data_IF_098738276545
#
_entry.id   IF_098738276545
#
_cell.length_a   1.000
_cell.length_b   1.000
_cell.length_c   1.000
_cell.angle_alpha   90.00
_cell.angle_beta   90.00
_cell.angle_gamma   90.00
#
_symmetry.space_group_name_H-M   'P 1'
#
loop_
_entity.id
_entity.type
_entity.pdbx_description
1 polymer ?
#
# COMPACT_ATOMS: atom_id res chain seq x y z
N UNK A 1 -11.68 0.47 -13.14
CA UNK A 1 -10.89 -0.47 -13.00
C UNK A 1 -11.59 -1.56 -12.04
N UNK A 2 -11.94 -3.03 -12.37
CA UNK A 2 -12.13 -4.04 -11.54
C UNK A 2 -11.08 -4.54 -10.80
N UNK A 3 -10.96 -4.99 -9.51
CA UNK A 3 -10.43 -5.22 -9.10
C UNK A 3 -10.33 -6.92 -8.00
N UNK A 4 -9.72 -7.43 -8.09
CA UNK A 4 -9.91 -8.72 -6.79
C UNK A 4 -8.54 -8.42 -5.73
N UNK A 5 -8.86 -8.51 -4.49
CA UNK A 5 -8.10 -8.43 -3.48
C UNK A 5 -8.16 -10.10 -3.29
N UNK A 6 -6.83 -10.75 -2.78
CA UNK A 6 -6.48 -12.19 -2.59
C UNK A 6 -5.50 -11.88 -1.08
N UNK A 7 -6.23 -12.41 0.24
CA UNK A 7 -5.27 -12.33 1.31
C UNK A 7 -5.36 -13.32 2.20
N UNK A 8 -4.30 -14.28 2.86
CA UNK A 8 -4.38 -14.61 4.35
C UNK A 8 -4.92 -14.00 5.28
N UNK A 9 -6.18 -14.56 5.82
CA UNK A 9 -6.43 -13.76 7.50
C UNK A 9 -7.77 -14.38 8.07
N UNK A 10 -7.86 -13.96 9.01
CA UNK A 10 -9.07 -14.63 9.92
C UNK A 10 -8.15 -15.39 11.58
N UNK A 11 -9.45 -16.28 12.37
CA UNK A 11 -8.88 -16.29 13.69
C UNK A 11 -7.55 -17.01 13.58
N UNK A 12 -6.66 -17.15 14.66
CA UNK A 12 -5.37 -18.42 14.76
C UNK A 12 -5.68 -18.52 15.65
N UNK A 13 -5.62 -20.18 15.13
CA UNK A 13 -5.96 -21.12 16.62
C UNK A 13 -4.93 -20.81 17.55
N UNK A 14 -5.54 -21.11 18.86
CA UNK A 14 -4.50 -21.23 20.11
C UNK A 14 -3.30 -21.88 19.63
N UNK A 15 -3.58 -23.52 19.48
CA UNK A 15 -2.63 -24.43 19.30
C UNK A 15 -2.46 -24.45 17.89
N UNK A 16 -1.12 -24.99 17.09
CA UNK A 16 -0.75 -24.56 16.30
C UNK A 16 -0.41 -25.88 15.62
N UNK A 17 -0.79 -26.46 14.71
CA UNK A 17 0.00 -28.28 14.23
C UNK A 17 1.47 -27.86 13.94
N UNK A 18 2.61 -28.57 14.25
CA UNK A 18 3.82 -28.68 13.43
C UNK A 18 4.35 -28.43 12.03
N UNK A 19 5.19 -27.78 11.44
CA UNK A 19 4.82 -27.41 10.26
C UNK A 19 4.09 -26.75 9.60
N UNK A 20 3.27 -25.35 9.91
CA UNK A 20 2.84 -24.18 9.84
C UNK A 20 2.98 -22.74 9.74
N UNK A 21 2.63 -22.12 8.49
CA UNK A 21 3.13 -20.79 8.96
C UNK A 21 1.33 -20.10 9.39
N UNK A 22 1.51 -19.19 9.44
CA UNK A 22 0.66 -17.86 10.00
C UNK A 22 0.83 -16.30 9.76
N UNK A 23 -0.28 -16.19 9.29
CA UNK A 23 -0.89 -14.91 8.31
C UNK A 23 -1.45 -13.72 9.12
N UNK A 24 -1.54 -12.54 9.25
CA UNK A 24 -2.40 -11.45 9.66
C UNK A 24 -2.86 -10.93 8.74
N UNK A 25 -4.25 -10.36 8.51
CA UNK A 25 -4.90 -9.16 7.71
C UNK A 25 -5.07 -8.32 8.03
N UNK A 26 -4.59 -7.66 8.80
CA UNK A 26 -4.28 -6.15 9.98
C UNK A 26 -3.88 -4.93 8.16
N UNK A 27 -3.09 -5.21 7.42
CA UNK A 27 -2.90 -4.37 6.02
C UNK A 27 -4.38 -5.09 5.43
N UNK A 28 -4.72 -5.84 4.94
CA UNK A 28 -5.91 -6.17 3.60
C UNK A 28 -6.58 -5.86 4.02
N UNK A 29 -7.39 -6.13 5.41
CA UNK A 29 -8.77 -5.49 6.13
C UNK A 29 -8.20 -3.55 6.03
N UNK A 30 -7.26 -3.19 6.48
CA UNK A 30 -6.72 -1.65 6.30
C UNK A 30 -7.05 -0.83 5.00
N UNK A 31 -6.57 -1.74 3.78
CA UNK A 31 -6.56 -1.62 2.25
C UNK A 31 -7.97 -1.25 1.98
N UNK A 32 -8.98 -2.45 1.86
CA UNK A 32 -9.59 -2.62 1.97
C UNK A 32 -11.27 -1.78 2.09
N UNK A 33 -11.04 -1.58 3.66
CA UNK A 33 -11.97 -0.50 4.05
C UNK A 33 -11.37 0.59 3.32
N UNK A 34 -10.09 1.39 3.66
CA UNK A 34 -9.77 2.27 2.56
C UNK A 34 -10.28 2.61 1.15
N UNK A 35 -10.70 1.52 0.25
CA UNK A 35 -10.73 1.57 -0.60
C UNK A 35 -12.58 1.87 -0.96
N UNK A 36 -13.30 1.22 0.12
CA UNK A 36 -14.61 1.37 0.57
C UNK A 36 -14.87 2.65 0.86
N UNK A 37 -14.23 3.47 1.20
CA UNK A 37 -14.28 4.52 2.02
C UNK A 37 -15.28 4.61 3.24
N UNK A 38 -14.83 3.63 4.34
CA UNK A 38 -15.60 2.99 5.58
C UNK A 38 -15.69 4.29 6.45
N UNK A 39 -16.49 4.69 6.70
CA UNK A 39 -16.57 5.37 8.09
C UNK A 39 -15.90 4.54 9.47
N UNK A 40 -15.20 5.31 10.34
CA UNK A 40 -13.91 4.86 11.39
C UNK A 40 -12.97 4.08 10.98
N UNK A 41 -12.70 4.08 9.70
CA UNK A 41 -11.43 3.47 9.26
C UNK A 41 -10.48 3.96 9.49
N UNK A 42 -10.33 5.06 10.36
CA UNK A 42 -9.11 5.88 10.94
C UNK A 42 -8.82 6.29 12.46
N UNK A 43 -8.30 6.02 13.42
CA UNK A 43 -8.54 6.33 14.39
C UNK A 43 -7.64 7.78 15.05
N UNK A 44 -7.18 8.13 13.89
CA UNK A 44 -5.94 9.19 14.23
C UNK A 44 -6.58 9.95 15.21
N UNK A 45 -7.62 10.63 14.66
CA UNK A 45 -8.61 11.67 15.47
C UNK A 45 -9.77 11.63 16.70
N UNK A 46 -9.60 10.20 16.44
CA UNK A 46 -10.65 9.56 18.08
C UNK A 46 -11.56 10.00 17.71
N UNK A 47 -12.20 10.73 19.01
CA UNK A 47 -13.23 11.21 18.81
C UNK A 47 -13.83 12.60 18.38
N UNK A 48 -12.33 13.30 18.07
CA UNK A 48 -12.48 14.32 17.46
C UNK A 48 -12.51 14.37 15.66
N UNK A 49 -12.82 13.46 15.07
CA UNK A 49 -12.78 12.79 13.89
C UNK A 49 -13.44 14.67 12.89
N UNK A 50 -13.02 14.80 11.88
CA UNK A 50 -13.15 15.86 10.92
C UNK A 50 -13.53 15.29 10.10
N UNK A 51 -13.56 14.13 9.38
CA UNK A 51 -13.94 13.61 8.36
C UNK A 51 -12.79 13.74 7.33
N UNK A 52 -11.96 14.26 7.34
CA UNK A 52 -10.67 14.59 6.36
C UNK A 52 -10.70 14.15 4.56
N UNK A 53 -11.45 12.77 4.79
CA UNK A 53 -11.63 12.24 3.66
C UNK A 53 -13.17 12.49 2.56
N UNK A 54 -14.01 13.06 3.07
CA UNK A 54 -15.51 12.63 2.78
C UNK A 54 -15.75 13.57 1.51
N UNK A 55 -13.90 14.73 1.64
CA UNK A 55 -14.51 15.82 -0.23
C UNK A 55 -13.53 15.07 -1.29
N UNK A 56 -12.97 14.14 -0.77
CA UNK A 56 -12.44 13.28 -2.26
C UNK A 56 -13.04 12.70 -3.11
N UNK A 57 -14.45 12.15 -2.70
CA UNK A 57 -14.67 11.24 -3.20
C UNK A 57 -14.17 9.52 -4.08
N UNK A 58 -13.69 9.27 -2.72
CA UNK A 58 -13.05 7.77 -2.82
C UNK A 58 -13.67 6.20 -2.16
N UNK A 59 -14.86 6.54 -2.91
CA UNK A 59 -15.65 5.31 -2.59
C UNK A 59 -15.36 4.43 -3.62
N UNK A 60 -14.54 3.49 -3.79
CA UNK A 60 -14.13 2.24 -4.83
C UNK A 60 -14.79 1.14 -4.50
N UNK A 61 -15.22 1.14 -3.56
CA UNK A 61 -16.40 -0.42 -3.50
C UNK A 61 -17.26 -1.03 -4.31
N UNK A 62 -17.74 -0.71 -5.83
CA UNK A 62 -18.39 -1.03 -6.47
C UNK A 62 -16.91 -1.38 -7.82
N UNK A 63 -15.43 -0.78 -7.67
CA UNK A 63 -14.60 -1.42 -8.42
C UNK A 63 -14.23 -3.07 -7.93
N UNK A 64 -14.64 -3.58 -6.39
CA UNK A 64 -14.11 -4.50 -5.72
C UNK A 64 -14.94 -5.65 -5.97
N UNK A 65 -14.81 -6.12 -7.10
CA UNK A 65 -15.37 -7.47 -6.92
C UNK A 65 -15.42 -8.50 -6.43
N UNK A 66 -14.36 -8.82 -6.06
CA UNK A 66 -14.51 -9.84 -4.87
C UNK A 66 -13.41 -10.23 -3.79
N UNK A 67 -13.59 -10.38 -3.22
CA UNK A 67 -12.48 -10.57 -1.68
C UNK A 67 -12.12 -12.14 -1.33
N UNK A 68 -10.75 -12.32 -1.66
CA UNK A 68 -10.81 -13.92 -1.38
C UNK A 68 -10.04 -14.13 -0.44
N UNK A 69 -10.61 -14.41 0.76
CA UNK A 69 -10.08 -14.50 2.24
C UNK A 69 -9.38 -16.31 2.26
N UNK A 70 -7.79 -16.28 1.81
CA UNK A 70 -7.20 -17.67 2.66
C UNK A 70 -7.28 -17.68 3.97
N UNK A 71 -7.17 -19.19 4.05
CA UNK A 71 -6.68 -19.77 5.84
C UNK A 71 -5.95 -18.59 6.49
N UNK A 72 -5.97 -18.39 7.54
CA UNK A 72 -4.74 -17.26 8.51
C UNK A 72 -3.55 -18.32 9.02
N UNK A 73 -4.09 -19.51 8.60
CA UNK A 73 -3.15 -20.87 9.33
C UNK A 73 -2.71 -21.70 7.95
N UNK A 74 -1.71 -21.96 7.19
CA UNK A 74 -1.64 -23.02 6.36
C UNK A 74 -0.36 -23.57 6.78
N UNK A 75 -0.42 -25.33 6.35
CA UNK A 75 1.40 -26.20 6.17
C UNK A 75 2.02 -25.15 5.42
N UNK A 76 3.25 -25.27 5.91
CA UNK A 76 4.51 -24.69 5.44
C UNK A 76 4.69 -25.54 4.03
N UNK A 77 4.00 -26.25 3.33
CA UNK A 77 4.39 -26.69 1.68
C UNK A 77 2.42 -27.00 1.56
N UNK A 78 2.32 -26.33 0.62
CA UNK A 78 1.18 -26.30 -0.11
C UNK A 78 1.24 -27.95 -1.11
N UNK A 79 0.22 -29.06 -1.29
CA UNK A 79 0.09 -29.90 -2.28
C UNK A 79 -0.42 -29.51 -3.62
N UNK A 80 -1.76 -28.89 -3.33
CA UNK A 80 -1.93 -27.58 -4.61
C UNK A 80 -2.52 -26.40 -3.96
N UNK A 81 -1.40 -25.82 -4.22
CA UNK A 81 -2.31 -24.12 -4.00
C UNK A 81 -3.46 -23.65 -4.59
N UNK A 82 -3.81 -23.88 -5.80
CA UNK A 82 -4.57 -23.89 -6.89
C UNK A 82 -5.95 -23.82 -5.92
N UNK A 83 -5.89 -25.07 -5.54
CA UNK A 83 -7.20 -25.47 -5.10
C UNK A 83 -7.66 -24.07 -4.37
N UNK A 84 -7.15 -23.00 -3.06
CA UNK A 84 -7.36 -22.47 -2.18
C UNK A 84 -7.82 -21.24 -2.91
N UNK A 85 -7.52 -20.98 -4.22
CA UNK A 85 -8.05 -20.10 -5.09
C UNK A 85 -9.70 -20.34 -6.17
N UNK A 86 -9.80 -21.39 -6.06
CA UNK A 86 -10.97 -21.93 -6.51
C UNK A 86 -10.27 -22.10 -8.14
N UNK A 87 -11.61 -22.65 -8.34
CA UNK A 87 -11.21 -23.28 -9.96
C UNK A 87 -11.15 -22.16 -10.78
N UNK A 88 -11.98 -20.89 -10.62
CA UNK A 88 -12.21 -19.71 -11.50
C UNK A 88 -11.83 -18.87 -10.55
N UNK A 89 -11.41 -17.23 -11.08
CA UNK A 89 -11.47 -16.26 -10.23
C UNK A 89 -12.15 -15.57 -11.47
N UNK A 90 -13.57 -14.28 -10.36
CA UNK A 90 -14.04 -13.49 -10.96
C UNK A 90 -13.30 -12.59 -11.74
N UNK A 91 -14.23 -12.19 -13.34
CA UNK A 91 -13.61 -11.13 -14.19
C UNK A 91 -13.13 -9.95 -13.93
N UNK A 92 -11.70 -9.70 -14.22
CA UNK A 92 -11.09 -8.33 -12.75
C UNK A 92 -9.90 -7.74 -13.62
N UNK A 93 -9.32 -6.86 -13.59
CA UNK A 93 -8.55 -5.89 -14.60
C UNK A 93 -6.99 -5.88 -13.60
N UNK A 94 -6.64 -6.11 -12.50
CA UNK A 94 -6.13 -5.98 -11.35
C UNK A 94 -6.26 -7.12 -10.10
N UNK A 95 -5.27 -7.23 -9.75
CA UNK A 95 -5.16 -8.36 -8.63
C UNK A 95 -4.08 -7.35 -7.76
N UNK A 96 -4.75 -7.73 -6.63
CA UNK A 96 -3.76 -7.25 -5.39
C UNK A 96 -3.67 -8.71 -4.34
N UNK A 97 -2.38 -8.83 -3.63
CA UNK A 97 -2.33 -10.05 -3.08
C UNK A 97 -1.53 -9.57 -1.94
N UNK A 98 -1.69 -9.62 -0.77
CA UNK A 98 -2.13 -8.68 0.53
C UNK A 98 -1.28 -10.29 1.37
N UNK A 99 -0.11 -10.63 2.00
CA UNK A 99 0.08 -11.37 2.60
C UNK A 99 -0.50 -12.94 2.63
N UNK A 100 -0.25 -13.39 1.67
CA UNK A 100 -0.93 -15.04 0.57
C UNK A 100 0.50 -15.68 1.31
N UNK A 101 0.31 -16.94 1.29
CA UNK A 101 1.06 -18.00 0.97
C UNK A 101 2.05 -17.69 -0.01
N UNK A 102 3.31 -18.11 -0.11
CA UNK A 102 4.25 -17.53 -1.24
C UNK A 102 4.38 -18.84 -2.23
N UNK A 103 3.70 -20.33 -2.27
CA UNK A 103 3.17 -21.24 -3.18
C UNK A 103 1.54 -20.16 -3.86
N UNK A 104 0.87 -20.09 -2.90
CA UNK A 104 -0.61 -19.29 -3.78
C UNK A 104 0.27 -18.03 -4.50
N UNK A 105 0.93 -17.18 -4.05
CA UNK A 105 1.38 -15.97 -4.71
C UNK A 105 2.48 -16.65 -6.51
N UNK A 106 2.97 -18.09 -6.48
CA UNK A 106 3.48 -18.50 -7.56
C UNK A 106 2.30 -18.85 -8.45
N UNK A 107 1.25 -19.35 -8.28
CA UNK A 107 0.16 -19.72 -9.33
C UNK A 107 -0.83 -18.35 -8.95
N UNK A 108 -0.69 -17.80 -8.63
CA UNK A 108 -1.68 -16.36 -8.66
C UNK A 108 -1.44 -15.83 -10.08
N UNK A 109 -0.45 -15.59 -11.20
CA UNK A 109 -0.34 -14.71 -12.30
C UNK A 109 -1.02 -15.41 -13.14
N UNK A 110 -1.37 -16.56 -13.57
CA UNK A 110 -1.68 -17.56 -14.50
C UNK A 110 -3.65 -17.00 -14.23
N UNK A 111 -3.68 -17.75 -12.88
CA UNK A 111 -5.30 -17.84 -13.11
C UNK A 111 -5.95 -16.22 -12.77
N UNK A 112 -5.19 -15.55 -12.52
CA UNK A 112 -5.35 -13.72 -12.55
C UNK A 112 -5.75 -13.54 -13.54
N UNK A 113 -4.37 -13.75 -15.51
CA UNK A 113 -4.18 -13.27 -16.22
C UNK A 113 -5.88 -13.79 -16.99
N UNK A 114 -5.70 -15.20 -16.74
CA UNK A 114 -6.79 -16.17 -17.56
C UNK A 114 -8.50 -15.14 -17.10
N UNK A 115 -8.41 -14.82 -15.70
CA UNK A 115 -9.87 -13.93 -15.93
C UNK A 115 -9.56 -12.65 -15.71
N UNK A 116 -8.84 -12.02 -16.59
CA UNK A 116 -8.66 -10.89 -17.59
C UNK A 116 -7.60 -10.06 -16.98
N UNK A 117 -6.59 -10.36 -15.71
CA UNK A 117 -6.26 -9.26 -15.09
C UNK A 117 -4.90 -8.70 -15.81
N UNK A 118 -4.79 -7.73 -15.75
CA UNK A 118 -3.64 -7.12 -16.44
C UNK A 118 -2.15 -6.33 -15.40
N UNK A 119 -2.77 -6.65 -14.38
CA UNK A 119 -1.76 -5.82 -12.99
C UNK A 119 -1.59 -6.88 -11.98
N UNK A 120 -0.56 -7.46 -11.47
CA UNK A 120 -0.50 -8.44 -10.08
C UNK A 120 0.47 -7.39 -9.25
N UNK A 121 -0.40 -6.84 -8.16
CA UNK A 121 0.55 -5.88 -7.03
C UNK A 121 0.90 -6.56 -5.89
N UNK A 122 1.62 -6.98 -5.59
CA UNK A 122 1.71 -7.98 -3.99
C UNK A 122 2.83 -7.04 -3.24
N UNK A 123 2.12 -5.90 -1.86
CA UNK A 123 3.13 -5.11 -1.32
C UNK A 123 2.94 -5.74 0.01
N UNK A 124 4.14 -5.04 0.20
CA UNK A 124 5.64 -5.88 1.55
C UNK A 124 5.57 -4.63 2.80
N UNK A 125 4.01 -5.02 4.04
CA UNK A 125 4.24 -4.35 5.22
C UNK A 125 5.45 -4.57 6.07
N UNK A 126 6.07 -6.38 5.86
CA UNK A 126 6.92 -6.65 6.39
C UNK A 126 8.30 -6.70 6.06
N UNK A 127 9.07 -7.20 6.85
CA UNK A 127 10.75 -7.85 6.11
C UNK A 127 10.22 -8.89 5.38
N UNK A 128 9.60 -10.02 6.11
CA UNK A 128 10.35 -10.83 6.14
C UNK A 128 8.78 -12.06 4.82
N UNK A 129 7.84 -10.97 4.89
CA UNK A 129 6.67 -12.35 3.95
C UNK A 129 7.03 -12.62 2.90
N UNK A 130 7.23 -12.10 1.43
CA UNK A 130 8.02 -12.75 0.25
C UNK A 130 9.87 -12.91 -0.74
N UNK A 131 10.53 -14.08 -0.37
CA UNK A 131 11.78 -14.54 -0.77
C UNK A 131 11.85 -13.53 -1.71
N UNK A 132 13.10 -13.25 -2.13
CA UNK A 132 13.90 -12.80 -3.59
C UNK A 132 13.20 -13.47 -4.70
N UNK A 133 13.64 -14.94 -4.57
CA UNK A 133 13.35 -16.07 -5.53
C UNK A 133 11.76 -15.59 -6.06
N UNK A 134 11.14 -15.92 -4.87
CA UNK A 134 9.42 -16.33 -5.40
C UNK A 134 8.96 -14.61 -6.22
N UNK A 135 9.51 -13.54 -5.78
CA UNK A 135 9.32 -12.16 -6.63
C UNK A 135 10.06 -12.92 -7.50
N UNK A 136 10.88 -12.98 -8.33
CA UNK A 136 11.65 -13.04 -9.46
C UNK A 136 10.72 -14.09 -10.33
N UNK A 137 10.64 -15.31 -9.76
CA UNK A 137 9.71 -16.03 -10.69
C UNK A 137 8.13 -15.45 -11.10
N UNK A 138 7.59 -14.99 -10.44
CA UNK A 138 6.01 -14.09 -10.18
C UNK A 138 6.68 -13.05 -11.25
N UNK A 139 7.86 -12.03 -11.40
CA UNK A 139 7.85 -11.20 -11.94
C UNK A 139 7.70 -11.77 -13.65
N UNK A 140 8.81 -12.98 -13.60
CA UNK A 140 8.77 -13.65 -14.63
C UNK A 140 8.14 -14.25 -14.99
N UNK A 141 6.70 -14.70 -14.66
CA UNK A 141 5.46 -14.57 -15.30
C UNK A 141 4.87 -13.94 -15.43
N UNK A 142 4.89 -12.76 -15.01
CA UNK A 142 3.75 -11.92 -15.40
C UNK A 142 4.67 -11.11 -16.52
N UNK A 143 5.23 -11.07 -16.97
CA UNK A 143 6.49 -10.95 -18.13
C UNK A 143 5.85 -11.37 -19.14
N UNK A 144 5.78 -12.90 -19.14
CA UNK A 144 5.67 -14.02 -20.08
C UNK A 144 4.03 -13.68 -20.19
N UNK A 145 3.19 -13.55 -19.40
CA UNK A 145 2.04 -13.19 -19.41
C UNK A 145 1.39 -11.94 -20.18
N UNK A 146 2.36 -10.54 -20.18
CA UNK A 146 2.12 -9.36 -20.62
C UNK A 146 1.27 -8.61 -19.93
N UNK A 147 1.36 -8.99 -18.46
CA UNK A 147 1.00 -8.36 -17.30
C UNK A 147 2.04 -7.76 -16.54
N UNK A 148 1.86 -6.10 -15.78
CA UNK A 148 2.12 -5.37 -15.36
C UNK A 148 2.36 -5.95 -13.68
N UNK A 149 3.93 -6.00 -13.05
CA UNK A 149 3.80 -6.52 -11.41
C UNK A 149 4.68 -5.99 -10.69
N UNK A 150 4.65 -5.22 -9.49
CA UNK A 150 5.06 -5.01 -8.53
C UNK A 150 4.65 -5.48 -7.30
N UNK A 151 5.69 -5.11 -6.45
CA UNK A 151 6.16 -6.02 -5.38
C UNK A 151 6.92 -4.73 -4.37
N UNK A 152 5.74 -3.66 -3.75
CA UNK A 152 6.24 -2.50 -3.46
C UNK A 152 6.73 -2.76 -1.79
N UNK A 153 7.27 -2.07 -1.50
CA UNK A 153 7.51 -2.30 0.45
C UNK A 153 8.00 -0.96 1.04
N UNK A 154 7.30 -0.34 1.39
CA UNK A 154 5.74 -0.51 2.09
C UNK A 154 4.83 -0.42 0.56
N UNK A 155 4.00 -0.57 0.65
CA UNK A 155 2.61 -0.38 -0.27
C UNK A 155 2.72 1.25 -1.02
N UNK A 156 2.78 1.92 -0.18
CA UNK A 156 2.69 3.45 -0.35
C UNK A 156 4.50 3.73 -0.99
N UNK A 157 5.07 2.51 -1.50
CA UNK A 157 6.10 2.96 -2.45
C UNK A 157 6.41 2.93 -3.67
N UNK A 158 5.01 2.15 -4.01
CA UNK A 158 4.23 1.97 -5.09
C UNK A 158 5.07 2.96 -7.14
N UNK A 159 5.95 3.19 -6.95
CA UNK A 159 6.31 4.42 -8.26
C UNK A 159 5.42 4.32 -9.60
N UNK A 160 5.02 5.37 -10.35
CA UNK A 160 4.89 5.30 -11.92
C UNK A 160 5.84 4.72 -12.43
N UNK A 161 5.55 4.13 -14.01
CA UNK A 161 6.05 3.66 -14.79
C UNK A 161 6.82 2.28 -15.01
N UNK A 162 5.96 1.43 -13.93
CA UNK A 162 6.57 0.30 -13.68
C UNK A 162 5.58 -0.51 -14.97
N UNK A 163 4.45 -0.14 -15.43
CA UNK A 163 3.58 -0.75 -16.32
C UNK A 163 2.01 0.04 -16.59
N UNK A 164 1.94 0.31 -17.92
CA UNK A 164 0.40 1.23 -18.23
C UNK A 164 -0.45 0.65 -17.08
N UNK A 165 -0.95 -0.66 -16.86
CA UNK A 165 -1.70 -1.50 -16.12
C UNK A 165 -1.50 -1.17 -14.61
N UNK A 166 -0.42 -1.28 -14.17
CA UNK A 166 0.00 -0.67 -12.81
C UNK A 166 0.04 0.95 -12.67
N UNK A 167 -0.08 1.79 -13.58
CA UNK A 167 -0.16 3.32 -13.64
C UNK A 167 -1.70 3.68 -13.77
N UNK A 168 -2.68 2.66 -14.37
CA UNK A 168 -4.00 2.96 -14.71
C UNK A 168 -4.91 2.47 -13.35
N UNK A 169 -4.05 1.93 -12.80
CA UNK A 169 -3.99 1.06 -11.18
C UNK A 169 -4.46 2.22 -10.30
N UNK A 170 -3.00 2.90 -10.07
CA UNK A 170 -2.95 4.09 -8.96
C UNK A 170 -3.35 4.74 -9.57
N UNK A 171 -4.01 5.50 -10.73
CA UNK A 171 -4.54 6.54 -11.34
C UNK A 171 -6.13 6.41 -10.75
N UNK A 172 -6.84 5.06 -11.29
CA UNK A 172 -7.83 4.89 -10.85
C UNK A 172 -8.22 4.58 -9.10
N UNK A 173 -7.37 4.22 -8.47
CA UNK A 173 -7.84 4.18 -7.02
C UNK A 173 -7.35 5.30 -6.61
N UNK A 174 -6.60 6.36 -6.84
CA UNK A 174 -5.57 7.09 -6.49
C UNK A 174 -4.94 6.84 -5.20
N UNK A 175 -3.94 5.58 -5.56
CA UNK A 175 -3.06 5.50 -4.08
C UNK A 175 -1.94 4.71 -4.84
N UNK A 176 -0.35 4.88 -4.15
CA UNK A 176 0.42 4.40 -4.67
C UNK A 176 1.50 5.42 -3.35
N UNK A 177 2.58 5.78 -4.23
CA UNK A 177 3.56 7.18 -4.14
C UNK A 177 2.55 8.45 -3.36
N UNK A 178 2.53 8.76 -2.41
CA UNK A 178 1.86 9.96 -1.96
C UNK A 178 2.24 10.79 -2.93
N UNK A 179 1.00 11.81 -3.09
CA UNK A 179 1.58 13.20 -4.10
C UNK A 179 0.33 13.95 -3.68
N UNK A 180 0.75 15.31 -3.19
CA UNK A 180 -0.45 16.03 -2.51
C UNK A 180 -0.21 18.20 -3.34
N UNK A 181 -1.12 18.68 -3.43
CA UNK A 181 -0.75 19.81 -3.78
C UNK A 181 -1.23 21.16 -2.32
N UNK A 182 -0.19 21.60 -2.67
CA UNK A 182 0.25 22.12 -1.35
C UNK A 182 -0.76 24.02 -2.14
N UNK A 183 -1.29 25.04 -1.49
CA UNK A 183 -1.79 26.55 -1.70
C UNK A 183 -1.01 26.99 -0.31
N UNK A 184 0.01 27.47 -0.55
CA UNK A 184 0.46 28.53 0.52
C UNK A 184 -0.18 30.30 1.02
N UNK A 185 0.14 30.21 2.06
CA UNK A 185 -1.00 31.35 2.92
C UNK A 185 0.27 32.51 3.31
N UNK A 186 0.70 33.10 3.93
CA UNK A 186 1.25 34.01 4.80
C UNK A 186 2.28 33.34 5.59
N UNK A 187 3.26 32.81 5.09
CA UNK A 187 4.24 32.06 6.17
C UNK A 187 3.62 30.49 6.55
N UNK A 188 2.52 30.33 6.21
CA UNK A 188 2.01 28.95 6.55
C UNK A 188 1.12 28.31 5.50
N UNK A 189 1.09 27.25 5.66
CA UNK A 189 0.37 26.24 4.54
C UNK A 189 -1.33 26.55 4.96
N UNK A 190 -2.12 27.23 4.30
CA UNK A 190 -3.34 27.24 4.34
C UNK A 190 -4.26 26.26 3.27
N UNK A 191 -4.04 25.32 2.82
CA UNK A 191 -4.59 24.00 2.76
C UNK A 191 -3.92 22.90 1.73
N UNK A 192 -3.58 21.74 2.00
CA UNK A 192 -2.78 20.43 1.26
C UNK A 192 -3.91 19.97 0.86
N UNK A 193 -3.91 19.45 -0.42
CA UNK A 193 -4.85 18.70 -1.27
C UNK A 193 -4.03 16.93 -1.47
N UNK A 194 -4.60 16.33 -1.34
CA UNK A 194 -4.48 15.18 -1.77
C UNK A 194 -4.49 14.90 -3.47
N UNK A 195 -3.61 14.10 -3.66
CA UNK A 195 -3.64 13.75 -5.39
C UNK A 195 -3.60 12.65 -5.66
N UNK A 196 -3.29 11.47 -4.91
CA UNK A 196 -2.77 10.54 -4.77
C UNK A 196 -2.22 9.83 -2.91
N UNK A 197 -3.01 8.89 -2.55
CA UNK A 197 -2.53 8.73 -1.27
C UNK A 197 -1.59 7.28 -1.08
N UNK A 198 -0.95 7.40 0.52
CA UNK A 198 -0.61 6.07 0.60
C UNK A 198 -1.86 5.08 0.75
N UNK A 199 -1.93 3.57 0.32
CA UNK A 199 -2.96 2.53 -0.08
C UNK A 199 -3.65 2.33 1.65
N UNK A 200 -2.77 2.97 2.50
CA UNK A 200 -3.89 3.02 3.86
C UNK A 200 -4.35 4.54 4.45
N UNK A 201 -4.37 5.56 3.35
CA UNK A 201 -5.34 6.50 3.59
C UNK A 201 -4.26 7.25 4.33
N UNK A 202 -3.23 6.88 5.16
CA UNK A 202 -2.03 7.73 5.97
C UNK A 202 -2.20 9.81 5.49
N UNK A 203 -1.96 9.63 3.71
CA UNK A 203 -1.55 10.80 3.36
C UNK A 203 -2.96 12.02 3.69
N UNK A 204 -4.36 11.11 3.44
CA UNK A 204 -5.27 12.57 4.08
C UNK A 204 -5.07 13.25 5.35
N UNK A 205 -4.66 11.88 6.19
CA UNK A 205 -4.46 12.32 7.48
C UNK A 205 -3.85 13.30 7.94
N UNK A 206 -2.61 13.19 7.24
CA UNK A 206 -1.25 13.83 6.98
C UNK A 206 -1.30 15.37 6.60
N UNK A 207 -2.32 15.24 5.16
CA UNK A 207 -2.71 16.51 4.88
C UNK A 207 -3.52 17.75 5.28
N UNK A 208 -4.43 17.18 5.37
CA UNK A 208 -5.51 17.45 6.85
C UNK A 208 -4.72 18.15 7.64
N UNK A 209 -4.02 18.22 8.74
CA UNK A 209 -2.96 18.41 9.60
C UNK A 209 -1.84 19.34 8.81
N UNK A 210 -1.83 19.12 7.37
CA UNK A 210 -0.53 20.66 7.07
C UNK A 210 -0.59 21.85 7.43
N UNK A 211 -2.51 22.08 7.47
CA UNK A 211 -2.94 23.38 7.74
C UNK A 211 -2.46 24.45 9.05
N UNK A 212 -1.87 25.41 8.58
CA UNK A 212 -1.50 26.20 9.39
C UNK A 212 0.32 25.97 10.05
N UNK A 213 0.63 24.86 9.03
CA UNK A 213 1.95 24.30 9.68
C UNK A 213 2.88 25.49 8.71
N UNK A 214 4.44 25.55 8.90
CA UNK A 214 5.18 26.82 8.40
C UNK A 214 4.92 26.27 7.26
N UNK A 215 5.44 27.28 6.19
CA UNK A 215 6.06 26.92 4.78
C UNK A 215 7.82 27.03 4.96
N UNK A 216 7.98 25.74 5.26
CA UNK A 216 9.69 26.19 5.78
C UNK A 216 10.33 24.95 6.36
N UNK A 217 11.13 24.64 6.17
CA UNK A 217 11.68 23.17 6.52
C UNK A 217 11.16 22.83 8.06
N UNK A 218 10.67 23.35 8.89
CA UNK A 218 9.59 23.81 10.70
C UNK A 218 8.51 22.45 9.88
N UNK A 219 7.74 22.50 8.77
CA UNK A 219 6.97 21.52 8.39
C UNK A 219 7.21 20.13 8.44
N UNK A 220 8.35 19.62 8.74
CA UNK A 220 9.12 18.17 8.92
C UNK A 220 8.10 17.83 10.60
N UNK A 221 8.11 18.69 11.31
CA UNK A 221 7.93 18.12 12.35
C UNK A 221 6.66 18.24 12.71
N UNK A 222 5.70 18.47 11.96
CA UNK A 222 4.02 18.68 11.46
C UNK A 222 3.92 16.97 10.69
N UNK A 223 4.86 16.88 9.76
CA UNK A 223 4.87 15.52 8.94
C UNK A 223 4.91 14.53 10.15
N UNK A 224 6.28 14.72 10.73
CA UNK A 224 6.98 14.01 11.61
C UNK A 224 5.24 13.30 12.89
N UNK A 225 4.66 13.78 13.35
CA UNK A 225 3.68 14.51 14.00
C UNK A 225 2.60 13.38 13.63
N UNK A 226 1.94 14.05 13.15
CA UNK A 226 0.75 13.05 11.92
C UNK A 226 1.24 12.05 11.41
N UNK A 227 2.18 11.91 10.74
CA UNK A 227 2.75 10.44 10.30
C UNK A 227 2.49 9.39 11.12
N UNK A 228 3.54 9.58 12.20
CA UNK A 228 3.19 8.53 13.91
C UNK A 228 2.16 8.87 14.59
N UNK A 229 0.97 9.85 14.61
CA UNK A 229 -0.27 9.43 14.65
C UNK A 229 -0.99 8.54 14.00
N UNK A 230 -0.79 8.24 13.02
CA UNK A 230 -1.57 7.39 11.95
C UNK A 230 -1.34 5.99 12.66
N UNK A 231 -2.52 5.62 12.52
CA UNK A 231 -2.38 3.61 12.77
C UNK A 231 -2.08 2.99 11.85
N UNK A 232 -0.33 3.75 11.44
CA UNK A 232 0.79 2.18 10.39
C UNK A 232 0.55 1.16 10.47
N UNK A 233 0.47 -0.18 10.06
CA UNK A 233 0.56 -1.81 10.23
C UNK A 233 1.85 -1.83 9.73
N UNK A 234 2.62 -0.60 9.25
CA UNK A 234 4.11 -1.55 8.48
C UNK A 234 5.29 -1.40 9.53
N UNK A 235 5.78 -2.89 9.50
CA UNK A 235 6.50 -3.56 10.73
C UNK A 235 7.68 -2.46 10.94
N UNK A 236 8.29 -2.17 12.29
CA UNK A 236 9.20 -1.83 12.80
C UNK A 236 10.71 -2.37 12.75
N UNK A 237 10.53 -3.83 12.67
CA UNK A 237 11.86 -4.69 12.72
C UNK A 237 12.10 -3.60 11.05
N UNK A 238 14.13 -4.07 11.55
CA UNK A 238 14.71 -3.54 10.38
C UNK A 238 14.66 -4.42 8.96
N UNK A 239 14.36 -4.06 7.99
CA UNK A 239 14.31 -4.41 7.01
C UNK A 239 15.90 -4.64 6.53
N UNK A 240 16.78 -6.14 6.01
CA UNK A 240 18.12 -5.81 5.27
C UNK A 240 18.00 -6.23 4.13
N UNK A 241 17.07 -5.76 3.37
CA UNK A 241 17.13 -5.47 1.80
C UNK A 241 17.23 -4.12 1.71
N UNK A 242 16.38 -2.94 2.20
CA UNK A 242 16.71 -1.73 2.07
C UNK A 242 17.70 -1.30 3.26
N UNK A 243 17.99 -1.13 4.49
CA UNK A 243 18.48 -1.13 5.30
C UNK A 243 17.59 0.07 6.55
N UNK A 244 16.61 -0.03 6.27
CA UNK A 244 15.71 0.91 7.09
C UNK A 244 14.24 -0.12 7.78
N UNK A 245 13.54 0.81 8.60
CA UNK A 245 12.06 0.09 9.39
C UNK A 245 11.47 0.52 7.75
N UNK A 246 10.24 -0.71 7.47
CA UNK A 246 9.24 -0.27 6.49
C UNK A 246 8.32 0.86 7.01
N UNK A 247 8.25 0.79 8.01
CA UNK A 247 7.41 1.82 8.71
C UNK A 247 8.28 3.50 8.59
N UNK A 248 9.38 3.34 8.50
CA UNK A 248 9.86 4.90 8.73
C UNK A 248 9.69 5.15 7.26
N UNK A 249 10.48 3.92 6.08
CA UNK A 249 10.13 4.52 4.77
C UNK A 249 9.28 5.12 4.21
N UNK A 250 7.74 4.49 5.00
CA UNK A 250 6.63 5.29 4.96
C UNK A 250 6.60 6.58 4.73
N UNK A 251 7.23 6.96 6.03
CA UNK A 251 7.61 8.37 6.45
C UNK A 251 8.11 9.07 5.92
N UNK A 252 9.48 8.69 5.35
CA UNK A 252 10.06 9.24 4.32
C UNK A 252 9.69 9.57 2.89
N UNK A 253 8.49 9.09 2.26
CA UNK A 253 7.31 9.35 1.49
C UNK A 253 6.90 10.49 1.92
N UNK A 254 6.33 10.65 3.05
CA UNK A 254 5.31 11.41 3.21
C UNK A 254 6.23 13.03 3.08
N UNK A 255 7.66 12.69 3.97
CA UNK A 255 8.52 13.86 3.84
C UNK A 255 8.58 14.55 2.19
N UNK A 256 8.89 13.43 1.55
CA UNK A 256 9.40 13.59 -0.08
C UNK A 256 7.85 14.05 -0.53
N UNK A 257 6.42 14.04 -0.44
CA UNK A 257 5.21 13.93 -0.95
C UNK A 257 5.35 15.20 -0.68
N UNK A 258 5.64 16.17 0.31
CA UNK A 258 5.38 17.21 1.26
C UNK A 258 6.75 18.30 0.13
N UNK A 259 7.92 17.87 0.67
CA UNK A 259 9.12 18.71 0.05
C UNK A 259 8.69 18.82 -1.86
N UNK A 260 7.99 17.83 -2.67
CA UNK A 260 7.67 18.30 -3.57
C UNK A 260 6.77 18.99 -3.47
N UNK A 261 5.71 18.97 -3.28
CA UNK A 261 4.84 20.03 -3.37
C UNK A 261 4.99 21.36 -2.65
N UNK A 262 6.16 21.52 -1.61
CA UNK A 262 5.98 22.78 -1.83
C UNK A 262 7.50 23.63 -3.06
N UNK A 263 8.24 22.59 -3.29
CA UNK A 263 8.68 22.96 -4.53
C UNK A 263 7.37 23.51 -5.64
N UNK A 264 7.31 22.47 -6.31
CA UNK A 264 5.46 22.99 -7.25
C UNK A 264 5.48 24.48 -6.54
N UNK A 265 5.08 24.84 -4.99
CA UNK A 265 4.52 25.68 -4.74
C UNK A 265 5.36 27.12 -4.50
N UNK A 266 6.68 26.83 -5.16
CA UNK A 266 7.76 27.61 -5.11
C UNK A 266 8.15 28.02 -3.98
N UNK A 267 8.33 26.98 -2.51
CA UNK A 267 8.52 27.37 -1.29
C UNK A 267 9.86 26.57 -1.51
N UNK A 268 11.00 26.16 -1.72
CA UNK A 268 12.28 25.45 -1.30
C UNK A 268 12.14 25.37 0.16
N UNK A 269 12.59 23.64 0.33
CA UNK A 269 12.59 23.96 1.70
C UNK A 269 12.92 21.94 1.58
N UNK A 270 14.72 21.87 2.45
CA UNK A 270 15.12 20.41 2.89
C UNK A 270 14.25 19.49 3.74
N UNK A 271 13.67 18.47 3.57
CA UNK A 271 12.88 17.42 3.98
C UNK A 271 14.07 16.51 4.44
N UNK A 272 13.99 15.29 5.77
CA UNK A 272 14.47 14.21 6.18
C UNK A 272 14.63 13.73 4.79
N UNK A 273 15.17 13.11 4.60
CA UNK A 273 15.35 11.60 3.89
C UNK A 273 16.12 10.65 4.44
N UNK A 274 16.10 9.24 3.38
CA UNK A 274 17.02 8.31 3.68
C UNK A 274 17.70 7.32 2.70
N UNK A 275 18.66 7.28 2.87
CA UNK A 275 19.85 6.22 1.26
C UNK A 275 18.79 5.25 1.02
N UNK A 276 18.20 4.63 2.12
CA UNK A 276 16.88 3.62 1.70
C UNK A 276 16.29 3.80 0.51
N UNK A 277 15.35 5.03 0.44
CA UNK A 277 14.29 5.39 -0.50
C UNK A 277 15.42 4.88 -1.94
N UNK A 278 16.60 4.90 -2.59
CA UNK A 278 17.53 4.71 -3.67
C UNK A 278 17.55 3.15 -4.05
N UNK A 279 17.51 2.56 -3.10
CA UNK A 279 17.49 1.33 -2.97
C UNK A 279 16.14 0.25 -3.13
N UNK A 280 15.15 0.82 -2.95
CA UNK A 280 13.80 0.37 -2.94
C UNK A 280 14.03 0.54 -4.81
N UNK A 281 14.38 1.50 -5.43
CA UNK A 281 13.83 1.92 -6.53
C UNK A 281 14.79 0.16 -7.54
N UNK A 282 15.11 -0.20 -6.78
CA UNK A 282 16.36 -1.18 -7.40
C UNK A 282 15.39 -2.76 -6.76
N UNK A 283 14.47 -2.93 -6.37
CA UNK A 283 13.41 -3.82 -5.61
C UNK A 283 12.42 -4.35 -6.92
#
# INVERSE_FOLDING_TARGET
MRLLVVYCGGPVPARRENFTVSFDDTFAQRFIRHLANEENYCSGCGALCDHCRDTYGIDFSGDIVDILQLPSVLPYYLDDPAELLGSELAPHDATVAVNVHQEVLLTLPRLANAAGSRALIAPSEGPDWVSRWVRGQVKKQCRELGMGCAFPKPFCSLPPGIHPAVDEFMDHFRIGYPKLEIVPGEGVIKEAKVLRSAPCGNTYYVAFNLKGAPLDARVAEVVAKYWHSFPCVASMEMDREVGETILHLGGFMHYRAVQEALAEAGVEAELPTSPALARMRAL
#
